data_IF_290987222673
#
_entry.id   IF_290987222673
#
_cell.length_a   1.000
_cell.length_b   1.000
_cell.length_c   1.000
_cell.angle_alpha   90.00
_cell.angle_beta   90.00
_cell.angle_gamma   90.00
#
_symmetry.space_group_name_H-M   'P 1'
#
loop_
_entity.id
_entity.type
_entity.pdbx_description
1 polymer ?
#
# COMPACT_ATOMS: atom_id res chain seq x y z
N UNK A 1 14.86 -49.60 28.84
CA UNK A 1 14.33 -50.50 27.87
C UNK A 1 15.47 -50.36 26.87
N UNK A 2 15.34 -51.14 25.96
CA UNK A 2 16.57 -51.79 25.12
C UNK A 2 16.47 -51.96 23.34
N UNK A 3 17.03 -51.38 22.44
CA UNK A 3 17.59 -51.55 21.27
C UNK A 3 16.37 -51.12 20.36
N UNK A 4 16.48 -50.24 18.96
CA UNK A 4 17.01 -50.16 18.21
C UNK A 4 17.35 -48.79 17.36
N UNK A 5 18.29 -48.28 16.87
CA UNK A 5 19.86 -48.86 16.07
C UNK A 5 19.91 -48.87 14.60
N UNK A 6 19.13 -47.93 13.89
CA UNK A 6 19.55 -47.40 12.68
C UNK A 6 20.08 -46.10 12.57
N UNK A 7 20.60 -45.72 11.27
CA UNK A 7 21.65 -45.33 10.77
C UNK A 7 21.64 -46.14 9.13
N UNK A 8 22.42 -45.43 8.35
CA UNK A 8 22.63 -45.52 6.88
C UNK A 8 22.14 -44.55 6.03
N UNK A 9 22.73 -43.72 5.13
CA UNK A 9 24.05 -43.63 4.96
C UNK A 9 23.84 -43.37 3.06
N UNK A 10 24.03 -41.73 2.83
CA UNK A 10 25.24 -41.63 1.79
C UNK A 10 24.51 -41.72 -0.01
N UNK A 11 25.28 -40.90 -0.43
CA UNK A 11 25.62 -40.72 -2.21
C UNK A 11 23.94 -40.16 -2.77
N UNK A 12 24.29 -39.02 -3.46
CA UNK A 12 25.19 -38.09 -4.54
C UNK A 12 25.55 -38.87 -6.07
N UNK A 13 24.79 -38.71 -6.54
CA UNK A 13 24.71 -39.16 -7.76
C UNK A 13 25.09 -38.18 -9.23
N UNK A 14 25.86 -37.73 -9.86
CA UNK A 14 26.37 -36.61 -10.36
C UNK A 14 26.07 -36.49 -12.10
N UNK A 15 25.47 -35.65 -12.34
CA UNK A 15 25.91 -35.32 -14.20
C UNK A 15 24.83 -36.29 -15.09
N UNK A 16 23.86 -36.00 -15.59
CA UNK A 16 23.96 -35.85 -17.40
C UNK A 16 24.02 -34.89 -17.85
N UNK A 17 25.22 -34.22 -18.17
CA UNK A 17 25.37 -33.86 -19.32
C UNK A 17 25.14 -34.14 -20.38
N UNK A 18 23.68 -32.97 -21.38
CA UNK A 18 23.52 -33.47 -22.34
C UNK A 18 23.46 -32.27 -23.37
N UNK A 19 24.33 -31.82 -24.25
CA UNK A 19 24.02 -30.41 -25.01
C UNK A 19 22.92 -30.55 -25.80
N UNK A 20 22.27 -29.15 -25.88
CA UNK A 20 21.66 -28.87 -26.70
C UNK A 20 21.81 -27.58 -27.08
N UNK A 21 23.35 -26.96 -27.48
CA UNK A 21 23.24 -25.34 -27.45
C UNK A 21 22.09 -25.11 -28.59
N UNK A 22 21.39 -24.70 -28.29
CA UNK A 22 20.06 -23.25 -28.75
C UNK A 22 20.61 -22.11 -27.51
N UNK A 23 21.82 -21.06 -28.32
CA UNK A 23 22.14 -19.76 -28.39
C UNK A 23 20.77 -18.60 -27.90
N UNK A 24 19.75 -19.13 -27.34
CA UNK A 24 18.92 -18.12 -26.89
C UNK A 24 20.13 -17.30 -25.79
N UNK A 25 20.50 -15.87 -26.00
CA UNK A 25 20.87 -15.69 -25.07
C UNK A 25 20.10 -14.43 -24.75
N UNK A 26 18.98 -15.60 -23.92
CA UNK A 26 18.15 -14.23 -22.94
C UNK A 26 18.86 -13.63 -21.99
N UNK A 27 18.43 -12.26 -22.57
CA UNK A 27 18.96 -11.31 -21.51
C UNK A 27 18.77 -11.50 -20.12
N UNK A 28 20.04 -12.04 -19.69
CA UNK A 28 19.67 -12.14 -18.15
C UNK A 28 18.77 -10.89 -17.41
N UNK A 29 17.53 -10.61 -16.46
CA UNK A 29 16.72 -9.88 -16.47
C UNK A 29 16.68 -10.08 -14.89
N UNK A 30 16.79 -9.03 -14.10
CA UNK A 30 15.93 -9.36 -12.64
C UNK A 30 14.84 -8.38 -12.55
N UNK A 31 13.42 -9.19 -12.12
CA UNK A 31 12.33 -8.54 -11.72
C UNK A 31 12.29 -8.71 -10.15
N UNK A 32 11.81 -7.12 -9.48
CA UNK A 32 11.63 -6.75 -8.51
C UNK A 32 10.07 -6.21 -8.48
N UNK A 33 10.13 -6.89 -7.47
CA UNK A 33 8.25 -6.20 -7.12
C UNK A 33 7.88 -5.12 -5.73
N UNK A 34 7.25 -4.03 -5.97
CA UNK A 34 7.02 -3.01 -5.17
C UNK A 34 6.06 -2.13 -5.41
N UNK A 35 5.92 -0.82 -4.87
CA UNK A 35 5.09 0.02 -5.11
C UNK A 35 5.51 1.38 -5.65
N UNK A 36 4.16 1.77 -6.43
CA UNK A 36 4.34 3.04 -6.59
C UNK A 36 4.00 3.61 -5.84
N UNK A 37 4.60 4.93 -5.51
CA UNK A 37 4.65 5.62 -4.26
C UNK A 37 3.90 7.33 -4.55
N UNK A 38 3.61 7.02 -5.44
CA UNK A 38 3.33 8.43 -6.37
C UNK A 38 4.23 9.83 -6.25
N UNK A 39 4.36 10.26 -5.52
CA UNK A 39 5.75 10.95 -4.78
C UNK A 39 6.74 10.97 -3.16
N UNK A 40 7.76 10.72 -3.65
CA UNK A 40 8.90 11.15 -2.59
C UNK A 40 8.50 13.11 -2.30
N UNK A 41 8.49 13.33 -1.22
CA UNK A 41 8.44 15.00 -0.76
C UNK A 41 7.31 16.00 -1.63
N UNK A 42 6.75 15.24 -2.60
CA UNK A 42 6.21 16.16 -3.60
C UNK A 42 7.01 16.63 -4.42
N UNK A 43 8.10 16.07 -4.93
CA UNK A 43 8.95 15.98 -5.53
C UNK A 43 8.89 15.24 -6.75
N UNK A 44 8.48 16.15 -8.07
CA UNK A 44 8.32 15.15 -9.57
C UNK A 44 9.70 15.73 -10.31
N UNK A 45 10.32 14.37 -10.54
CA UNK A 45 11.77 14.79 -11.13
C UNK A 45 11.66 14.20 -12.62
N UNK A 46 11.56 15.43 -14.04
CA UNK A 46 11.05 14.60 -14.91
C UNK A 46 11.97 13.87 -15.79
N UNK A 47 11.55 12.48 -16.25
CA UNK A 47 12.07 11.16 -16.55
C UNK A 47 11.83 10.32 -15.86
N UNK A 48 12.08 10.60 -14.22
CA UNK A 48 12.30 9.53 -12.70
C UNK A 48 10.84 9.31 -12.58
N UNK A 49 10.39 7.60 -12.70
CA UNK A 49 9.66 7.60 -10.99
C UNK A 49 10.04 6.57 -10.25
N UNK A 50 9.13 7.49 -8.77
CA UNK A 50 9.41 6.72 -8.05
C UNK A 50 8.62 5.32 -7.68
N UNK A 51 9.95 4.27 -7.65
CA UNK A 51 9.70 3.38 -6.88
C UNK A 51 10.11 2.34 -5.59
N UNK A 52 9.46 2.30 -4.47
CA UNK A 52 9.50 1.59 -3.18
C UNK A 52 9.20 0.43 -3.14
N UNK A 53 10.39 -0.41 -2.68
CA UNK A 53 10.06 -1.94 -2.36
C UNK A 53 9.54 -2.37 -1.05
N UNK A 54 10.64 -2.11 -0.10
CA UNK A 54 10.34 -2.12 1.43
C UNK A 54 10.92 -0.79 2.24
N UNK A 55 10.37 -0.67 3.34
CA UNK A 55 11.19 -0.32 4.48
C UNK A 55 11.39 -0.84 5.93
N UNK A 56 12.17 -0.34 6.75
CA UNK A 56 12.03 -0.66 8.44
C UNK A 56 10.71 -0.35 9.55
N UNK A 57 9.61 0.27 8.32
CA UNK A 57 8.78 1.24 9.39
C UNK A 57 7.36 0.78 9.00
N UNK A 58 6.86 0.69 7.35
CA UNK A 58 5.53 0.20 6.58
C UNK A 58 6.27 -1.13 6.05
N UNK A 59 6.98 -1.31 6.03
CA UNK A 59 7.19 -2.90 5.47
C UNK A 59 6.91 -2.85 3.88
N UNK A 60 6.51 -3.73 3.17
CA UNK A 60 6.24 -3.98 1.71
C UNK A 60 5.01 -2.07 1.33
N UNK A 61 4.92 -1.46 2.19
CA UNK A 61 3.77 -0.76 2.08
C UNK A 61 4.39 0.61 2.12
N UNK A 62 4.01 1.31 1.06
CA UNK A 62 5.03 3.16 1.35
C UNK A 62 4.01 3.85 2.08
N UNK A 63 4.11 4.29 3.78
CA UNK A 63 3.73 4.99 3.76
C UNK A 63 4.42 6.52 4.39
N UNK A 64 3.15 7.41 3.74
CA UNK A 64 4.22 9.07 4.00
C UNK A 64 4.38 9.33 5.76
N UNK A 65 5.52 9.51 5.87
CA UNK A 65 6.03 10.12 6.97
C UNK A 65 5.23 11.56 6.53
N UNK A 66 4.40 11.91 7.53
CA UNK A 66 3.84 13.71 8.11
C UNK A 66 5.01 13.93 8.99
N UNK A 67 5.56 13.55 9.49
CA UNK A 67 6.81 13.82 11.03
C UNK A 67 8.20 14.69 9.97
N UNK A 68 7.87 16.27 9.46
CA UNK A 68 9.17 16.14 8.64
C UNK A 68 10.35 16.23 9.59
N UNK A 69 11.35 15.87 8.88
CA UNK A 69 13.23 16.01 9.60
C UNK A 69 13.14 15.51 10.46
N UNK A 70 12.75 14.47 10.92
CA UNK A 70 12.60 13.62 11.92
C UNK A 70 13.67 12.49 11.23
N UNK A 71 15.17 13.08 11.80
CA UNK A 71 16.18 12.07 12.39
C UNK A 71 16.52 10.54 12.14
N UNK A 72 16.47 9.66 11.60
CA UNK A 72 16.30 8.01 12.09
C UNK A 72 17.53 7.40 12.04
N UNK A 73 17.79 7.29 13.43
CA UNK A 73 19.72 6.86 13.51
C UNK A 73 19.73 5.24 12.75
N UNK A 74 18.42 4.32 12.48
CA UNK A 74 18.60 3.21 12.32
C UNK A 74 17.34 2.99 10.85
N UNK A 75 16.89 4.06 10.22
CA UNK A 75 16.29 3.86 9.63
C UNK A 75 16.65 2.75 7.58
N UNK A 76 15.87 2.16 7.14
CA UNK A 76 16.61 1.29 6.15
C UNK A 76 15.30 0.91 4.96
N UNK A 77 15.80 1.45 4.31
CA UNK A 77 14.93 1.35 2.98
C UNK A 77 15.37 1.11 1.88
N UNK A 78 14.50 0.05 1.02
CA UNK A 78 14.96 -0.33 -0.73
C UNK A 78 13.80 0.21 -1.71
N UNK A 79 14.48 1.71 -2.07
CA UNK A 79 13.58 2.35 -2.90
C UNK A 79 14.51 3.03 -4.08
N UNK A 80 14.22 3.45 -4.88
CA UNK A 80 15.06 4.01 -6.00
C UNK A 80 14.34 4.55 -6.99
N UNK A 81 14.56 5.58 -7.94
CA UNK A 81 14.16 6.72 -9.16
C UNK A 81 14.39 5.79 -10.24
N UNK A 82 13.57 5.08 -10.76
CA UNK A 82 13.63 4.77 -12.17
C UNK A 82 13.71 5.46 -13.12
N UNK A 83 14.67 5.20 -13.99
CA UNK A 83 15.11 6.22 -15.32
C UNK A 83 14.21 5.89 -16.29
N UNK A 84 12.98 6.20 -16.96
CA UNK A 84 12.18 5.61 -17.97
C UNK A 84 13.25 6.53 -19.69
N UNK A 85 13.30 5.63 -20.16
CA UNK A 85 13.65 5.28 -21.85
C UNK A 85 12.16 5.27 -22.92
N UNK A 86 12.58 5.82 -23.87
CA UNK A 86 11.41 5.05 -25.40
C UNK A 86 11.55 3.94 -25.38
N UNK A 87 12.41 3.24 -25.13
CA UNK A 87 12.73 1.40 -24.75
C UNK A 87 12.59 1.08 -23.89
N UNK A 88 11.37 1.75 -22.86
CA UNK A 88 11.01 0.70 -21.69
C UNK A 88 9.96 0.36 -21.72
N UNK A 89 9.41 -0.60 -21.92
CA UNK A 89 8.25 -1.75 -22.12
C UNK A 89 7.15 -1.08 -20.55
N UNK A 90 5.91 -0.95 -21.30
CA UNK A 90 5.22 -1.07 -20.36
C UNK A 90 3.71 -2.03 -20.33
N UNK A 91 3.62 -2.42 -19.26
CA UNK A 91 2.27 -3.36 -19.13
C UNK A 91 1.54 -3.10 -17.56
N UNK A 92 -0.03 -3.13 -18.62
CA UNK A 92 -1.12 -3.22 -17.07
C UNK A 92 -1.59 -4.71 -17.21
N UNK A 93 -1.52 -5.31 -15.87
CA UNK A 93 -2.21 -6.59 -15.60
C UNK A 93 -3.53 -5.97 -15.33
N UNK A 94 -4.20 -7.46 -16.11
CA UNK A 94 -5.62 -7.31 -15.72
C UNK A 94 -6.24 -7.95 -14.20
N UNK A 95 -7.51 -7.94 -14.16
CA UNK A 95 -7.93 -9.15 -12.76
C UNK A 95 -7.84 -10.17 -13.03
N UNK A 96 -7.51 -10.73 -14.18
CA UNK A 96 -7.75 -11.80 -14.68
C UNK A 96 -6.28 -12.66 -14.55
N UNK A 97 -4.97 -11.80 -14.91
CA UNK A 97 -3.47 -11.69 -14.88
C UNK A 97 -3.03 -11.49 -16.41
N UNK A 98 -4.16 -11.43 -17.34
CA UNK A 98 -3.53 -11.13 -18.57
C UNK A 98 -3.05 -9.78 -18.67
N UNK A 99 -1.80 -9.62 -19.25
CA UNK A 99 -0.82 -8.24 -19.42
C UNK A 99 -1.35 -7.77 -20.89
N UNK A 100 -1.66 -6.52 -20.53
CA UNK A 100 -1.97 -5.78 -21.85
C UNK A 100 -0.92 -4.57 -22.34
N UNK A 101 -0.42 -4.42 -23.25
CA UNK A 101 0.80 -3.47 -23.21
C UNK A 101 0.49 -2.29 -23.78
N UNK A 102 0.57 -1.58 -22.84
CA UNK A 102 0.35 0.04 -22.62
C UNK A 102 1.81 0.87 -23.64
N UNK A 103 1.07 2.08 -24.20
CA UNK A 103 2.21 3.14 -24.58
C UNK A 103 3.09 3.73 -24.05
N UNK A 104 4.18 3.91 -23.94
CA UNK A 104 4.87 4.55 -23.27
C UNK A 104 4.69 6.00 -22.74
N UNK A 105 4.28 6.61 -23.57
CA UNK A 105 3.73 8.39 -23.50
C UNK A 105 2.65 8.19 -22.35
N UNK A 106 2.06 7.18 -22.30
CA UNK A 106 0.66 6.97 -21.15
C UNK A 106 1.17 5.76 -19.91
N UNK A 107 2.32 5.50 -20.11
CA UNK A 107 2.99 4.35 -18.65
C UNK A 107 2.71 5.14 -17.70
N UNK A 108 2.56 6.36 -17.16
CA UNK A 108 2.38 6.99 -15.76
C UNK A 108 1.17 7.27 -15.65
N UNK A 109 -0.13 7.67 -16.63
CA UNK A 109 -1.36 7.94 -16.21
C UNK A 109 -2.38 6.62 -15.85
N UNK A 110 -1.22 5.65 -16.73
CA UNK A 110 -2.10 3.69 -15.58
C UNK A 110 -2.11 3.82 -14.15
N UNK A 111 -1.47 4.25 -13.44
CA UNK A 111 -1.34 4.14 -11.96
C UNK A 111 -2.85 4.99 -11.81
N UNK A 112 -3.65 4.33 -10.93
CA UNK A 112 -4.62 4.99 -10.96
C UNK A 112 -4.23 5.90 -9.28
N UNK A 113 -3.09 5.20 -8.46
CA UNK A 113 -3.29 5.46 -6.75
C UNK A 113 -1.92 5.20 -6.20
N UNK A 114 -1.52 5.83 -4.95
CA UNK A 114 -0.50 5.69 -4.42
C UNK A 114 -0.65 4.08 -4.38
N UNK A 115 0.59 3.51 -3.58
CA UNK A 115 0.48 2.25 -3.08
C UNK A 115 0.54 1.52 -3.92
N UNK A 116 0.04 1.80 -5.38
CA UNK A 116 -0.24 0.97 -6.10
C UNK A 116 0.95 -0.42 -6.83
N UNK A 117 0.65 -1.63 -6.94
CA UNK A 117 1.21 -2.75 -6.73
C UNK A 117 2.02 -2.87 -8.11
N UNK A 118 3.26 -2.67 -8.48
CA UNK A 118 4.00 -2.21 -9.79
C UNK A 118 5.91 -4.08 -9.41
N UNK A 119 5.42 -4.15 -11.08
CA UNK A 119 6.73 -5.43 -11.00
C UNK A 119 7.86 -4.85 -11.94
N UNK A 120 9.24 -4.08 -11.76
CA UNK A 120 10.22 -3.46 -12.85
C UNK A 120 10.94 -4.37 -12.54
N UNK A 121 11.45 -4.96 -14.28
CA UNK A 121 12.56 -5.82 -14.81
C UNK A 121 13.31 -4.73 -15.11
N UNK A 122 14.55 -5.26 -14.33
CA UNK A 122 15.88 -4.64 -14.74
C UNK A 122 17.13 -5.19 -15.51
N UNK A 123 18.00 -4.99 -16.12
CA UNK A 123 18.83 -5.53 -16.98
C UNK A 123 20.04 -6.26 -15.56
N UNK A 124 20.58 -7.39 -16.02
CA UNK A 124 21.89 -8.30 -15.67
C UNK A 124 22.92 -7.17 -14.20
N UNK A 125 23.30 -5.97 -14.59
CA UNK A 125 24.01 -5.30 -13.61
C UNK A 125 22.95 -4.74 -12.86
N UNK A 126 21.82 -4.83 -12.36
CA UNK A 126 21.13 -4.68 -11.21
C UNK A 126 21.57 -5.68 -9.75
N UNK A 127 21.72 -4.62 -8.73
CA UNK A 127 21.82 -5.71 -7.79
C UNK A 127 21.15 -4.67 -6.53
N UNK A 128 19.81 -5.45 -5.93
CA UNK A 128 19.12 -4.94 -4.84
C UNK A 128 19.72 -4.20 -3.54
N UNK A 129 19.61 -3.10 -3.71
CA UNK A 129 20.37 -2.19 -2.40
C UNK A 129 19.31 -1.65 -1.08
N UNK A 130 19.60 -2.21 0.27
CA UNK A 130 18.77 -1.50 1.28
C UNK A 130 19.66 -0.42 1.90
N UNK A 131 19.05 1.25 1.87
CA UNK A 131 20.34 1.93 1.98
C UNK A 131 19.81 2.45 3.12
N UNK A 132 20.57 2.71 4.12
CA UNK A 132 20.68 3.55 4.98
C UNK A 132 20.79 4.93 5.29
N UNK A 133 19.45 5.46 5.28
CA UNK A 133 18.65 6.98 4.94
C UNK A 133 19.01 7.78 6.65
N UNK A 134 19.28 9.29 6.43
CA UNK A 134 19.09 10.07 7.42
C UNK A 134 17.64 10.27 8.31
N UNK A 135 17.15 9.80 7.29
CA UNK A 135 15.20 10.50 7.43
C UNK A 135 14.99 9.40 6.37
N UNK A 136 12.91 9.64 6.95
CA UNK A 136 12.51 8.91 6.01
C UNK A 136 12.17 8.96 4.46
N UNK A 137 12.29 7.66 3.87
CA UNK A 137 12.08 8.29 2.22
C UNK A 137 12.26 9.16 1.52
N UNK A 138 10.38 9.87 2.06
CA UNK A 138 10.01 10.66 1.99
C UNK A 138 10.48 12.03 1.93
N UNK A 139 10.90 12.10 2.90
CA UNK A 139 12.16 13.29 3.27
C UNK A 139 13.62 13.66 2.87
N UNK A 140 14.37 12.13 1.86
CA UNK A 140 15.59 12.27 1.46
C UNK A 140 15.61 11.68 0.20
N UNK A 141 14.71 12.08 -0.75
CA UNK A 141 14.41 10.89 -2.17
C UNK A 141 16.09 11.40 -2.84
N UNK A 142 16.75 12.51 -2.65
CA UNK A 142 18.04 12.85 -3.22
C UNK A 142 19.44 11.96 -2.89
N UNK A 143 18.85 10.64 -1.77
CA UNK A 143 20.20 9.72 -1.81
C UNK A 143 19.50 8.50 -2.39
N UNK A 144 18.50 8.16 -3.03
CA UNK A 144 17.45 7.38 -3.69
C UNK A 144 18.72 6.94 -5.10
N UNK A 145 19.16 5.31 -5.33
CA UNK A 145 19.73 5.24 -6.36
C UNK A 145 18.67 5.88 -8.12
N UNK A 146 19.67 5.82 -9.25
CA UNK A 146 19.08 5.82 -10.22
C UNK A 146 19.04 4.73 -10.66
N UNK A 147 18.06 4.26 -11.15
CA UNK A 147 18.39 2.43 -12.06
C UNK A 147 17.60 2.57 -13.31
N UNK A 148 17.64 1.75 -14.53
CA UNK A 148 17.12 2.54 -15.50
C UNK A 148 16.29 1.37 -15.52
N UNK A 149 15.08 1.49 -15.44
CA UNK A 149 14.05 0.31 -16.04
C UNK A 149 13.84 -0.19 -17.89
N UNK A 150 13.72 -1.49 -17.85
CA UNK A 150 13.67 -2.50 -19.12
C UNK A 150 12.09 -2.35 -19.29
N UNK A 151 11.30 -3.10 -18.34
CA UNK A 151 10.01 -2.92 -18.24
C UNK A 151 9.12 -2.56 -17.57
N UNK A 152 8.00 -1.83 -17.27
CA UNK A 152 6.92 -1.98 -15.84
C UNK A 152 5.73 -2.64 -15.93
N UNK A 153 6.09 -3.80 -15.11
CA UNK A 153 4.18 -3.97 -15.14
C UNK A 153 3.49 -3.30 -14.19
N UNK A 154 2.55 -3.02 -14.04
CA UNK A 154 1.48 -2.36 -13.03
C UNK A 154 0.31 -3.50 -12.83
N UNK A 155 0.18 -3.80 -11.81
CA UNK A 155 -0.76 -4.95 -11.25
C UNK A 155 -2.14 -4.21 -11.00
N UNK A 156 -3.35 -4.90 -10.96
CA UNK A 156 -4.87 -4.49 -10.20
C UNK A 156 -4.33 -3.73 -9.20
N UNK A 157 -5.19 -2.33 -8.90
CA UNK A 157 -5.28 -1.83 -7.59
C UNK A 157 -6.14 -2.90 -6.38
N UNK A 158 -5.74 -2.90 -4.99
CA UNK A 158 -5.59 -3.64 -4.00
C UNK A 158 -6.93 -2.70 -3.00
N UNK A 159 -7.96 -2.94 -2.15
CA UNK A 159 -7.93 -2.04 -0.75
C UNK A 159 -7.40 -2.74 -0.12
N UNK A 160 -6.34 -3.28 0.00
CA UNK A 160 -5.19 -3.39 0.77
C UNK A 160 -4.40 -2.15 0.37
N UNK A 161 -3.69 -1.80 -0.40
CA UNK A 161 -3.27 -0.69 -0.83
C UNK A 161 -3.69 0.79 -0.64
N UNK A 162 -4.80 0.13 -0.69
CA UNK A 162 -5.68 1.61 -0.42
C UNK A 162 -6.01 1.63 0.94
N UNK A 163 -5.98 0.73 1.76
CA UNK A 163 -6.44 1.14 2.96
C UNK A 163 -4.74 1.17 3.68
N UNK A 164 -4.02 0.75 3.30
CA UNK A 164 -2.64 0.80 4.47
C UNK A 164 -1.81 2.52 3.75
N UNK A 165 -2.37 3.16 2.39
CA UNK A 165 -2.20 4.33 2.18
C UNK A 165 -3.51 5.09 2.97
N UNK A 166 -4.02 5.28 3.32
CA UNK A 166 -5.04 6.05 4.53
C UNK A 166 -5.18 5.54 5.89
N UNK A 167 -3.90 4.61 6.32
CA UNK A 167 -4.04 4.12 7.51
C UNK A 167 -3.49 5.66 8.60
N UNK A 168 -4.13 6.01 9.89
CA UNK A 168 -3.52 7.07 10.53
C UNK A 168 -2.97 6.99 11.14
N UNK A 169 -1.93 8.07 11.52
CA UNK A 169 -0.84 7.97 12.21
C UNK A 169 -0.86 8.00 13.77
N UNK A 170 -0.50 7.31 14.01
CA UNK A 170 -0.38 7.10 16.30
C UNK A 170 -1.79 6.47 16.69
N UNK A 171 -1.46 5.79 17.94
CA UNK A 171 -2.12 4.78 18.30
C UNK A 171 -3.40 5.34 18.66
N UNK A 172 -3.97 6.49 19.05
CA UNK A 172 -5.03 7.02 19.52
C UNK A 172 -6.05 7.54 18.00
N UNK A 173 -5.42 7.33 16.89
CA UNK A 173 -5.93 7.78 15.74
C UNK A 173 -6.68 6.97 14.80
N UNK A 174 -7.83 7.29 14.25
CA UNK A 174 -8.82 6.75 13.71
C UNK A 174 -9.51 7.16 12.55
N UNK A 175 -9.94 6.18 11.41
CA UNK A 175 -10.43 6.54 10.23
C UNK A 175 -12.24 6.05 10.12
N UNK A 176 -13.06 6.20 9.85
CA UNK A 176 -13.80 5.50 10.19
C UNK A 176 -14.68 6.15 8.56
N UNK A 177 -15.05 5.31 7.50
CA UNK A 177 -15.63 5.27 6.17
C UNK A 177 -17.20 4.68 6.80
N UNK A 178 -18.34 5.66 6.43
CA UNK A 178 -19.67 5.63 6.31
C UNK A 178 -20.27 5.55 4.99
N UNK A 179 -20.51 4.48 4.44
CA UNK A 179 -21.36 4.00 2.97
C UNK A 179 -22.95 4.20 3.71
N UNK A 180 -23.20 5.58 3.38
CA UNK A 180 -24.61 5.66 3.30
C UNK A 180 -25.01 7.13 3.74
N UNK A 181 -26.56 7.13 3.18
CA UNK A 181 -27.18 8.55 3.35
C UNK A 181 -27.64 9.32 4.57
N UNK A 182 -26.04 9.88 4.92
CA UNK A 182 -26.54 10.30 6.12
C UNK A 182 -26.08 12.14 5.91
N UNK A 183 -27.31 12.76 6.06
CA UNK A 183 -27.63 14.33 6.55
C UNK A 183 -26.54 15.16 6.14
N UNK A 184 -26.31 16.24 5.56
CA UNK A 184 -25.83 17.27 6.01
C UNK A 184 -25.34 17.66 7.78
N UNK A 185 -26.45 17.90 7.97
CA UNK A 185 -26.56 17.87 9.49
C UNK A 185 -25.85 16.84 10.13
N UNK A 186 -26.27 15.49 10.25
CA UNK A 186 -25.53 15.07 10.88
C UNK A 186 -23.86 14.64 10.90
N UNK A 187 -23.77 14.99 9.36
CA UNK A 187 -22.52 14.76 8.92
C UNK A 187 -21.79 16.22 9.76
N UNK A 188 -22.14 17.04 9.79
CA UNK A 188 -21.47 18.38 10.66
C UNK A 188 -21.62 18.14 12.14
N UNK A 189 -22.66 17.22 12.81
CA UNK A 189 -22.39 17.02 13.86
C UNK A 189 -21.41 16.22 14.25
N UNK A 190 -21.53 14.77 13.39
CA UNK A 190 -20.23 14.40 13.57
C UNK A 190 -19.05 14.67 13.52
N UNK A 191 -18.07 15.35 12.53
CA UNK A 191 -17.52 16.32 12.38
C UNK A 191 -17.18 16.97 13.82
N UNK A 192 -17.90 17.74 14.11
CA UNK A 192 -17.79 18.50 15.46
C UNK A 192 -17.88 17.26 16.38
N UNK A 193 -18.17 16.79 16.77
CA UNK A 193 -18.45 15.51 17.45
C UNK A 193 -16.90 14.77 17.72
N UNK A 194 -15.93 14.62 16.64
CA UNK A 194 -14.72 14.64 16.06
C UNK A 194 -13.83 15.37 17.42
N UNK A 195 -14.02 16.60 16.95
CA UNK A 195 -12.98 17.45 16.87
C UNK A 195 -13.08 17.98 18.89
N UNK A 196 -14.48 17.47 19.15
CA UNK A 196 -14.57 17.85 20.78
C UNK A 196 -13.57 16.27 21.70
N UNK A 197 -13.74 14.80 20.67
CA UNK A 197 -12.57 14.17 21.26
C UNK A 197 -11.28 14.48 20.87
N UNK A 198 -10.86 15.09 19.73
CA UNK A 198 -8.97 15.57 19.44
C UNK A 198 -9.32 16.52 20.72
N UNK A 199 -9.95 17.22 21.16
CA UNK A 199 -9.72 18.57 22.15
C UNK A 199 -9.54 17.72 23.54
N UNK A 200 -10.55 17.27 24.11
CA UNK A 200 -10.90 16.98 25.50
C UNK A 200 -10.17 15.23 25.60
N UNK A 201 -10.07 14.93 24.67
CA UNK A 201 -9.56 13.25 24.94
C UNK A 201 -8.30 12.93 24.14
N UNK A 202 -8.06 13.63 23.48
CA UNK A 202 -6.38 13.72 22.19
C UNK A 202 -6.76 12.75 21.57
N UNK A 203 -7.87 12.29 20.98
CA UNK A 203 -8.33 11.06 20.44
C UNK A 203 -8.39 11.66 18.70
N UNK A 204 -8.05 11.30 17.71
CA UNK A 204 -8.41 12.01 16.21
C UNK A 204 -9.13 11.08 15.48
N UNK A 205 -10.29 11.31 15.24
CA UNK A 205 -11.54 10.87 14.39
C UNK A 205 -12.05 11.25 13.27
N UNK A 206 -11.83 10.43 12.70
CA UNK A 206 -11.72 11.33 11.17
C UNK A 206 -12.61 10.59 10.19
N UNK A 207 -13.80 10.97 9.61
CA UNK A 207 -15.21 10.65 9.42
C UNK A 207 -15.37 11.29 7.73
N UNK A 208 -15.06 9.84 6.81
CA UNK A 208 -15.46 10.02 5.34
C UNK A 208 -16.68 9.27 5.43
N UNK A 209 -17.72 10.50 4.97
CA UNK A 209 -18.88 10.21 3.80
C UNK A 209 -19.46 9.58 2.73
N UNK A 210 -19.98 8.67 2.25
CA UNK A 210 -19.81 8.00 1.38
C UNK A 210 -21.36 7.75 0.65
N UNK A 211 -22.24 8.35 -0.20
CA UNK A 211 -23.25 8.37 -0.27
C UNK A 211 -23.85 7.82 -1.80
N UNK A 212 -22.58 6.85 -2.60
CA UNK A 212 -22.85 6.50 -3.49
C UNK A 212 -21.77 5.80 -3.74
N UNK A 213 -22.57 4.27 -4.31
CA UNK A 213 -21.62 2.70 -4.77
C UNK A 213 -20.94 2.73 -5.41
N UNK A 214 -21.43 3.72 -7.09
CA UNK A 214 -20.29 4.20 -8.16
C UNK A 214 -19.34 5.37 -7.67
N UNK A 215 -19.08 5.49 -6.24
CA UNK A 215 -17.52 6.01 -6.35
C UNK A 215 -16.76 5.52 -5.92
N UNK A 216 -15.45 6.16 -6.36
CA UNK A 216 -14.19 5.00 -6.88
C UNK A 216 -13.79 5.06 -5.29
N UNK A 217 -14.34 4.79 -4.44
CA UNK A 217 -13.89 4.21 -3.08
C UNK A 217 -14.63 2.64 -2.59
N UNK A 218 -15.81 3.11 -2.87
CA UNK A 218 -16.71 2.33 -2.46
C UNK A 218 -16.34 1.32 -3.61
N UNK A 219 -16.12 0.89 -4.84
CA UNK A 219 -15.61 0.25 -5.51
C UNK A 219 -14.16 -0.23 -5.48
N UNK A 220 -13.71 0.45 -4.78
CA UNK A 220 -12.22 -0.01 -4.54
C UNK A 220 -12.32 -0.69 -3.23
N UNK A 221 -13.23 -0.29 -2.27
CA UNK A 221 -13.65 -1.22 -0.84
C UNK A 221 -14.71 -2.26 -1.59
N UNK A 222 -14.78 -2.73 -2.18
CA UNK A 222 -15.85 -3.80 -2.39
C UNK A 222 -17.35 -3.34 -2.26
N UNK A 223 -17.32 -2.62 -1.96
CA UNK A 223 -19.03 -1.78 -1.76
C UNK A 223 -20.24 -1.70 -2.57
N UNK A 224 -20.93 -2.51 -2.99
CA UNK A 224 -22.21 -2.78 -3.82
C UNK A 224 -23.10 -2.14 -3.21
N UNK A 225 -23.57 -2.19 -1.93
CA UNK A 225 -24.69 -2.15 -1.05
C UNK A 225 -24.35 -1.18 0.00
N UNK A 226 -25.43 -0.38 0.42
CA UNK A 226 -25.84 0.42 1.17
C UNK A 226 -26.58 0.35 2.24
N UNK A 227 -26.48 0.18 3.54
CA UNK A 227 -25.22 1.26 4.18
C UNK A 227 -24.27 -0.25 4.67
N UNK A 228 -22.60 0.39 5.05
CA UNK A 228 -22.02 0.31 5.14
C UNK A 228 -21.13 0.61 6.18
N UNK A 229 -20.12 -0.03 6.91
CA UNK A 229 -19.45 0.93 8.00
C UNK A 229 -18.21 0.13 8.23
N UNK A 230 -17.14 0.94 8.48
CA UNK A 230 -15.96 0.42 8.34
C UNK A 230 -14.42 1.05 8.93
N UNK A 231 -14.27 0.83 10.27
CA UNK A 231 -13.46 1.73 10.99
C UNK A 231 -11.83 1.25 10.86
N UNK A 232 -10.93 1.92 10.71
CA UNK A 232 -9.26 1.57 11.03
C UNK A 232 -8.48 2.61 12.05
N UNK A 233 -7.64 2.01 12.45
CA UNK A 233 -6.54 2.30 13.01
C UNK A 233 -5.04 1.92 12.34
N UNK A 234 -4.44 2.64 13.08
CA UNK A 234 -2.93 2.34 12.71
C UNK A 234 -2.00 0.89 12.25
N UNK A 235 -3.14 -0.47 12.84
CA UNK A 235 -2.79 -1.36 12.58
C UNK A 235 -3.32 -2.22 11.28
N UNK A 236 -4.75 -1.57 11.19
CA UNK A 236 -5.85 -1.63 9.77
C UNK A 236 -7.12 -1.65 10.48
N UNK A 237 -8.36 -2.41 9.81
CA UNK A 237 -9.32 -3.10 10.19
C UNK A 237 -10.03 -3.04 11.48
N UNK A 238 -10.61 -2.61 12.34
CA UNK A 238 -10.94 -3.10 13.45
C UNK A 238 -12.02 -3.40 13.59
N UNK A 239 -12.99 -2.64 12.81
CA UNK A 239 -14.31 -3.31 12.34
C UNK A 239 -15.22 -3.08 11.45
N UNK A 240 -16.34 -3.88 10.95
CA UNK A 240 -16.55 -3.26 9.30
C UNK A 240 -17.68 -4.06 9.83
N UNK A 241 -19.09 -3.60 9.22
CA UNK A 241 -20.48 -4.35 9.08
C UNK A 241 -21.75 -3.28 8.31
N UNK A 242 -22.82 -4.02 7.69
CA UNK A 242 -23.39 -3.07 7.14
C UNK A 242 -24.31 -2.66 8.50
N UNK A 243 -24.39 -3.68 9.99
CA UNK A 243 -24.99 -2.63 11.25
C UNK A 243 -23.90 -1.81 11.80
N UNK A 244 -24.39 -0.40 11.59
CA UNK A 244 -23.49 1.08 12.42
C UNK A 244 -23.76 0.66 14.01
N UNK A 245 -24.45 0.05 14.45
CA UNK A 245 -25.14 -0.40 16.43
C UNK A 245 -23.82 -1.45 16.25
N UNK A 246 -23.42 -2.14 15.62
CA UNK A 246 -22.50 -2.90 15.98
C UNK A 246 -20.98 -2.25 15.77
N UNK A 247 -20.92 -1.35 14.85
CA UNK A 247 -19.30 -0.47 14.55
C UNK A 247 -19.20 0.36 16.02
N UNK A 248 -20.24 1.06 15.96
CA UNK A 248 -20.27 1.92 16.96
C UNK A 248 -19.94 0.95 18.41
N UNK A 249 -20.13 -0.15 18.53
CA UNK A 249 -19.74 -0.79 19.74
C UNK A 249 -18.75 -1.12 20.07
N UNK A 250 -18.02 -1.60 18.78
CA UNK A 250 -16.13 -1.65 19.21
C UNK A 250 -15.92 -0.69 19.15
N UNK A 251 -16.29 0.54 18.66
CA UNK A 251 -15.72 2.09 19.38
C UNK A 251 -15.66 2.76 20.90
N UNK A 252 -16.89 1.84 21.47
CA UNK A 252 -17.30 1.78 23.08
C UNK A 252 -16.39 1.27 23.46
N UNK A 253 -16.30 0.11 22.97
CA UNK A 253 -15.79 -1.39 24.06
C UNK A 253 -14.20 -1.29 23.63
N UNK A 254 -13.65 -0.53 22.67
CA UNK A 254 -12.16 -1.24 22.33
C UNK A 254 -11.21 0.64 22.66
N UNK A 255 -11.97 1.19 22.11
CA UNK A 255 -11.69 2.58 22.17
C UNK A 255 -12.13 3.83 23.00
N UNK A 256 -13.03 3.63 23.75
CA UNK A 256 -14.12 4.36 24.41
C UNK A 256 -14.98 5.31 24.16
N UNK A 257 -14.73 5.40 22.68
CA UNK A 257 -15.43 6.05 21.79
C UNK A 257 -17.62 5.75 21.79
N UNK A 258 -17.88 7.03 22.19
CA UNK A 258 -19.78 7.06 22.78
C UNK A 258 -19.86 8.32 21.48
N UNK A 259 -20.38 7.88 20.39
CA UNK A 259 -21.19 8.17 19.02
C UNK A 259 -22.76 8.32 20.09
N UNK A 260 -22.86 9.34 20.30
CA UNK A 260 -24.73 9.30 20.95
C UNK A 260 -25.75 8.55 19.68
N UNK A 261 -26.55 7.76 20.24
CA UNK A 261 -28.09 7.22 19.74
C UNK A 261 -28.71 8.61 19.75
N UNK A 262 -28.52 10.15 19.83
CA UNK A 262 -29.60 10.80 19.79
C UNK A 262 -29.64 11.94 18.66
N UNK A 263 -29.29 10.83 17.21
CA UNK A 263 -29.37 11.73 15.96
C UNK A 263 -30.08 10.62 15.17
N UNK A 264 -30.85 9.91 15.65
CA UNK A 264 -32.28 9.25 14.56
C UNK A 264 -33.41 8.53 15.04
N UNK A 265 -33.76 9.42 15.75
CA UNK A 265 -35.27 9.24 16.58
C UNK A 265 -35.78 10.47 14.91
N UNK A 266 -36.09 9.49 13.65
CA UNK A 266 -36.93 9.81 13.07
C UNK A 266 -38.53 10.60 13.40
N UNK A 267 -38.39 11.57 12.73
CA UNK A 267 -39.92 12.05 11.94
C UNK A 267 -40.28 11.83 10.62
#
# INVERSE_FOLDING_TARGET
>A
MKRIAWLVTLLLLTATAGCSQEENSEEETVAVTGKYPAHFAGVEIHGLLPFFVDDSLGGSHFRYDHTFGSEREDYQAEAYWLELSPDTDWYKENGEGDLEPLDPDNGRAAFDYPNQSMTVTFGKSFEAERLNLPAHVSWTPEFLPVEKALSITIHPYRMEDYLYYNLPDGGDAYLYWLFDDISDYDQQFLRQYAYSLYLDEGITLNYRFISDTDSNTARLMGIDELPYFIIVNEEGIVAESDDRAAVERTLAEEMGIRIFDHVYTGN
#
